data_IF_022600916008
#
_entry.id   IF_022600916008
#
_cell.length_a   1.000
_cell.length_b   1.000
_cell.length_c   1.000
_cell.angle_alpha   90.00
_cell.angle_beta   90.00
_cell.angle_gamma   90.00
#
_symmetry.space_group_name_H-M   'P 1'
#
loop_
_entity.id
_entity.type
_entity.pdbx_description
1 polymer ?
#
# COMPACT_ATOMS: atom_id res chain seq x y z
N UNK A 1 -22.05 -22.99 3.36
CA UNK A 1 -20.94 -22.03 2.79
C UNK A 1 -19.77 -22.20 3.51
N UNK A 2 -19.09 -22.50 3.51
CA UNK A 2 -17.49 -21.97 4.52
C UNK A 2 -17.31 -20.40 3.98
N UNK A 3 -16.99 -19.67 5.52
CA UNK A 3 -16.49 -18.19 5.26
C UNK A 3 -15.48 -18.24 4.59
N UNK A 4 -15.23 -16.59 4.06
CA UNK A 4 -13.91 -16.90 3.24
C UNK A 4 -12.87 -16.99 4.89
N UNK A 5 -12.55 -16.79 5.72
CA UNK A 5 -12.44 -16.69 7.39
C UNK A 5 -11.39 -18.42 7.25
N UNK A 6 -12.46 -19.71 6.77
CA UNK A 6 -12.53 -21.00 7.11
C UNK A 6 -11.58 -21.48 6.01
N UNK A 7 -12.33 -20.88 4.78
CA UNK A 7 -11.45 -20.96 3.51
C UNK A 7 -10.19 -21.09 3.59
N UNK A 8 -9.55 -19.20 4.02
CA UNK A 8 -8.20 -19.34 4.29
C UNK A 8 -7.08 -20.20 4.85
N UNK A 9 -7.74 -20.32 6.49
CA UNK A 9 -7.48 -21.52 7.50
C UNK A 9 -7.02 -22.52 6.43
N UNK A 10 -8.28 -23.12 5.83
CA UNK A 10 -7.88 -24.63 5.51
C UNK A 10 -6.95 -24.83 4.23
N UNK A 11 -7.00 -23.95 3.08
CA UNK A 11 -5.96 -23.47 2.32
C UNK A 11 -4.42 -23.52 2.86
N UNK A 12 -4.07 -22.39 3.79
CA UNK A 12 -3.18 -22.22 4.65
C UNK A 12 -2.10 -23.43 4.99
N UNK A 13 -3.10 -24.72 5.75
CA UNK A 13 -3.44 -25.86 6.72
C UNK A 13 -2.40 -26.98 5.56
N UNK A 14 -3.53 -26.75 4.34
CA UNK A 14 -3.27 -27.79 3.20
C UNK A 14 -2.08 -27.37 3.23
N UNK A 15 -1.27 -26.44 1.95
CA UNK A 15 -0.44 -26.12 1.77
C UNK A 15 1.19 -25.58 2.35
N UNK A 16 0.89 -26.15 3.97
CA UNK A 16 2.28 -26.13 4.54
C UNK A 16 1.32 -27.25 4.81
N UNK A 17 1.19 -28.54 4.85
CA UNK A 17 1.24 -30.19 5.54
C UNK A 17 1.49 -30.40 4.19
N UNK A 18 1.19 -30.35 2.98
CA UNK A 18 1.90 -30.78 1.76
C UNK A 18 3.73 -30.34 1.76
N UNK A 19 4.06 -29.65 2.15
CA UNK A 19 5.01 -28.55 1.79
C UNK A 19 5.10 -27.89 0.95
N UNK A 20 4.19 -27.47 0.18
CA UNK A 20 4.25 -26.86 -1.25
C UNK A 20 4.81 -25.36 -0.95
N UNK A 21 4.14 -24.62 0.50
CA UNK A 21 4.98 -23.87 1.07
C UNK A 21 5.55 -23.82 2.21
N UNK A 22 6.28 -23.20 2.65
CA UNK A 22 7.50 -23.30 3.50
C UNK A 22 7.04 -22.18 4.64
N UNK A 23 6.00 -21.56 4.55
CA UNK A 23 5.40 -20.03 4.99
C UNK A 23 3.93 -19.96 4.54
N UNK A 24 3.16 -19.40 5.52
CA UNK A 24 2.03 -18.82 4.63
C UNK A 24 1.82 -17.24 5.73
N UNK A 25 1.65 -16.04 4.83
CA UNK A 25 1.49 -14.88 5.45
C UNK A 25 0.27 -14.19 4.87
N UNK A 26 -0.59 -13.83 6.43
CA UNK A 26 -1.89 -13.12 6.33
C UNK A 26 -1.93 -12.46 7.16
N UNK A 27 -3.22 -12.36 7.89
CA UNK A 27 -3.39 -11.46 9.09
C UNK A 27 -3.87 -12.29 10.53
N UNK A 28 -3.53 -11.73 11.72
CA UNK A 28 -4.09 -12.26 12.88
C UNK A 28 -5.26 -11.30 13.51
N UNK A 29 -5.81 -12.08 15.03
CA UNK A 29 -6.32 -10.78 15.19
C UNK A 29 -5.18 -10.02 16.67
N UNK A 30 -5.09 -8.71 16.41
CA UNK A 30 -4.35 -7.96 17.47
C UNK A 30 -4.97 -7.91 18.89
N UNK A 31 -3.52 -7.61 19.74
CA UNK A 31 -4.59 -7.16 21.13
C UNK A 31 -5.81 -6.50 21.45
N UNK A 32 -6.20 -5.58 20.15
CA UNK A 32 -6.94 -4.40 20.05
C UNK A 32 -7.79 -5.16 19.16
N UNK A 33 -9.32 -4.76 19.65
CA UNK A 33 -10.57 -5.63 18.30
C UNK A 33 -10.83 -4.62 17.43
N UNK A 34 -10.24 -3.64 17.40
CA UNK A 34 -9.91 -2.63 15.79
C UNK A 34 -8.32 -2.97 15.14
N UNK A 35 -7.77 -3.95 15.75
CA UNK A 35 -6.62 -4.22 14.73
C UNK A 35 -6.38 -6.05 14.27
N UNK A 36 -6.05 -6.05 13.38
CA UNK A 36 -5.58 -7.04 12.52
C UNK A 36 -4.10 -6.88 12.08
N UNK A 37 -3.20 -7.33 12.35
CA UNK A 37 -1.48 -7.02 12.22
C UNK A 37 -0.95 -8.56 11.24
N UNK A 38 -0.52 -8.16 10.55
CA UNK A 38 0.32 -9.51 9.82
C UNK A 38 0.41 -10.62 10.72
N UNK A 39 0.17 -11.78 10.10
CA UNK A 39 0.74 -12.93 10.87
C UNK A 39 1.81 -13.46 9.98
N UNK A 40 2.57 -14.63 10.46
CA UNK A 40 3.88 -15.99 9.58
C UNK A 40 3.43 -16.51 10.20
N UNK A 41 2.84 -17.96 9.27
CA UNK A 41 2.34 -19.30 10.01
C UNK A 41 2.99 -20.39 9.20
N UNK A 42 4.05 -21.09 10.10
CA UNK A 42 5.04 -22.22 9.61
C UNK A 42 4.74 -23.48 9.99
N UNK A 43 3.74 -23.77 10.69
CA UNK A 43 3.63 -24.36 11.76
C UNK A 43 2.19 -25.10 11.15
N UNK A 44 1.45 -26.03 10.49
CA UNK A 44 0.12 -26.03 9.96
C UNK A 44 -0.95 -26.21 11.26
N UNK A 45 -0.44 -26.52 12.41
CA UNK A 45 -1.28 -26.63 13.66
C UNK A 45 -1.61 -25.08 14.13
N UNK A 46 -1.04 -24.17 13.77
CA UNK A 46 -0.74 -22.55 13.99
C UNK A 46 -2.00 -21.73 12.85
N UNK A 47 -2.49 -22.26 11.97
CA UNK A 47 -3.75 -21.90 11.23
C UNK A 47 -4.91 -21.48 11.25
N UNK A 48 -4.93 -21.39 12.71
CA UNK A 48 -6.25 -20.85 13.28
C UNK A 48 -5.90 -19.96 13.85
N UNK A 49 -5.00 -19.18 13.68
CA UNK A 49 -4.35 -17.42 14.13
C UNK A 49 -5.02 -16.86 12.72
N UNK A 50 -4.88 -17.01 11.94
CA UNK A 50 -5.33 -16.79 10.87
C UNK A 50 -7.27 -16.28 10.64
N UNK A 51 -7.14 -14.38 10.48
CA UNK A 51 -8.35 -14.12 10.60
C UNK A 51 -8.69 -13.38 9.41
N UNK A 52 -9.82 -13.23 8.93
CA UNK A 52 -10.24 -12.09 8.27
C UNK A 52 -11.25 -11.44 8.55
N UNK A 53 -11.50 -9.98 9.01
CA UNK A 53 -12.34 -9.26 9.34
C UNK A 53 -11.73 -7.52 8.54
N UNK A 54 -12.70 -6.84 9.09
CA UNK A 54 -12.62 -5.63 8.29
C UNK A 54 -11.78 -4.58 9.17
N UNK A 55 -10.65 -4.71 9.56
CA UNK A 55 -9.70 -4.18 10.10
C UNK A 55 -8.35 -4.98 9.61
N UNK A 56 -8.58 -6.07 8.85
CA UNK A 56 -7.09 -6.60 7.78
C UNK A 56 -6.93 -5.41 6.77
N UNK A 57 -6.19 -4.52 7.26
CA UNK A 57 -5.67 -2.61 6.48
C UNK A 57 -4.59 -3.24 6.18
N UNK A 58 -3.29 -3.92 6.56
CA UNK A 58 -2.12 -4.01 6.65
C UNK A 58 -1.91 -4.54 5.01
N UNK A 59 -1.08 -4.15 4.39
CA UNK A 59 -0.32 -4.62 2.88
C UNK A 59 0.61 -5.54 2.85
N UNK A 60 0.54 -6.80 3.16
CA UNK A 60 1.62 -7.97 3.16
C UNK A 60 2.79 -8.03 2.37
N UNK A 61 2.62 -8.08 0.90
CA UNK A 61 4.02 -7.49 0.12
C UNK A 61 5.20 -7.06 0.44
N UNK A 62 5.27 -6.35 1.63
CA UNK A 62 6.18 -5.55 2.01
C UNK A 62 7.24 -6.48 2.51
N UNK A 63 6.66 -7.49 3.49
CA UNK A 63 7.30 -8.16 4.39
C UNK A 63 8.33 -9.61 3.33
N UNK A 64 7.43 -9.25 1.85
CA UNK A 64 8.16 -10.57 1.26
C UNK A 64 9.97 -10.34 0.78
N UNK A 65 10.11 -9.34 0.98
CA UNK A 65 11.94 -8.44 1.29
C UNK A 65 12.50 -8.89 2.05
N UNK A 66 11.91 -9.17 3.44
CA UNK A 66 12.48 -9.76 4.43
C UNK A 66 12.98 -11.22 4.49
N UNK A 67 12.25 -12.43 3.15
CA UNK A 67 12.71 -13.66 2.72
C UNK A 67 12.91 -13.73 1.03
N UNK A 68 13.93 -12.33 0.90
CA UNK A 68 14.23 -12.46 -0.70
C UNK A 68 15.30 -13.13 -0.34
N UNK A 69 16.06 -13.50 0.08
CA UNK A 69 17.28 -14.39 0.25
C UNK A 69 17.29 -15.81 1.03
N UNK A 70 16.02 -15.76 0.83
CA UNK A 70 16.06 -17.41 1.51
C UNK A 70 15.53 -18.43 0.26
N UNK A 71 15.13 -19.58 0.24
CA UNK A 71 14.98 -20.71 -0.53
C UNK A 71 13.30 -20.60 -0.80
N UNK A 72 12.74 -20.13 0.12
CA UNK A 72 11.45 -20.85 0.90
C UNK A 72 10.50 -20.32 -0.37
N UNK A 73 9.73 -21.13 -0.74
CA UNK A 73 8.33 -20.55 -0.71
C UNK A 73 7.04 -20.30 -0.16
N UNK A 74 6.78 -19.04 -0.66
CA UNK A 74 5.77 -18.19 0.63
C UNK A 74 4.57 -18.50 0.24
N UNK A 75 3.25 -18.64 0.68
CA UNK A 75 2.16 -18.14 0.45
C UNK A 75 1.97 -16.81 0.66
N UNK A 76 0.85 -16.13 0.30
CA UNK A 76 0.75 -14.93 0.73
C UNK A 76 -1.05 -14.69 0.13
N UNK A 77 -1.74 -14.11 1.59
CA UNK A 77 -3.29 -14.15 1.20
C UNK A 77 -3.16 -12.23 0.57
N UNK A 78 -3.91 -12.32 -0.59
CA UNK A 78 -3.39 -10.84 -1.11
C UNK A 78 -5.00 -10.20 -1.50
N UNK A 79 -5.22 -9.24 -0.98
CA UNK A 79 -6.35 -7.89 -1.55
C UNK A 79 -5.85 -7.16 -2.92
N UNK A 80 -6.41 -6.60 -3.53
CA UNK A 80 -5.80 -6.13 -4.76
C UNK A 80 -5.00 -4.80 -4.14
N UNK A 81 -4.98 -4.50 -3.11
CA UNK A 81 -4.05 -3.71 -2.94
C UNK A 81 -2.09 -4.10 -2.68
N UNK A 82 -2.60 -5.27 -2.24
CA UNK A 82 -1.48 -6.44 -1.53
C UNK A 82 -0.93 -6.87 -3.12
N UNK A 83 -1.58 -7.26 -4.06
CA UNK A 83 -1.54 -7.87 -5.58
C UNK A 83 -0.63 -7.18 -6.08
N UNK A 84 -1.13 -5.72 -6.11
CA UNK A 84 -0.50 -4.52 -6.81
C UNK A 84 1.14 -4.40 -6.00
N UNK A 85 0.85 -4.94 -4.78
CA UNK A 85 2.41 -4.49 -4.14
C UNK A 85 3.18 -5.66 -4.87
N UNK A 86 2.93 -6.91 -4.89
CA UNK A 86 3.54 -7.99 -5.05
C UNK A 86 4.30 -7.49 -6.59
N UNK A 87 3.50 -7.22 -7.51
CA UNK A 87 3.08 -6.36 -8.87
C UNK A 87 4.49 -5.76 -8.87
N UNK A 88 4.61 -4.87 -7.83
CA UNK A 88 5.92 -3.96 -7.85
C UNK A 88 6.85 -4.22 -7.48
N UNK A 89 6.85 -5.39 -6.18
CA UNK A 89 8.18 -5.93 -5.86
C UNK A 89 8.68 -7.30 -7.44
N UNK A 90 8.21 -7.53 -7.93
CA UNK A 90 8.16 -8.29 -9.37
C UNK A 90 9.40 -7.92 -10.36
N UNK A 91 8.56 -6.12 -10.51
CA UNK A 91 9.03 -5.40 -11.49
C UNK A 91 10.03 -4.74 -11.16
N UNK A 92 9.95 -4.64 -10.13
CA UNK A 92 11.81 -4.15 -9.35
C UNK A 92 12.70 -5.07 -8.69
N UNK A 93 12.48 -6.23 -9.66
CA UNK A 93 12.77 -7.44 -9.66
C UNK A 93 13.60 -7.97 -7.83
N UNK A 94 12.95 -8.05 -7.09
CA UNK A 94 13.18 -8.10 -5.78
C UNK A 94 12.71 -8.80 -5.00
N UNK A 95 11.66 -9.98 -6.05
CA UNK A 95 11.41 -11.07 -5.46
C UNK A 95 10.87 -12.05 -6.76
N UNK A 96 11.70 -13.19 -6.94
CA UNK A 96 10.89 -14.20 -8.08
C UNK A 96 9.89 -14.98 -7.99
N UNK A 97 8.57 -14.90 -8.86
CA UNK A 97 7.28 -15.45 -8.77
C UNK A 97 6.77 -16.73 -8.39
N UNK A 98 7.92 -17.46 -8.96
CA UNK A 98 8.05 -19.03 -8.72
C UNK A 98 7.92 -18.91 -6.98
N UNK A 99 8.80 -18.32 -6.41
CA UNK A 99 8.89 -18.48 -4.94
C UNK A 99 7.69 -18.00 -4.10
N UNK A 100 6.64 -17.45 -4.78
CA UNK A 100 5.35 -16.82 -4.06
C UNK A 100 4.01 -17.74 -4.52
N UNK A 101 3.17 -17.65 -3.59
CA UNK A 101 2.52 -18.42 -4.22
C UNK A 101 0.84 -17.38 -3.34
N UNK A 102 0.41 -17.26 -4.51
CA UNK A 102 -0.65 -16.04 -3.94
C UNK A 102 -2.31 -16.22 -3.65
N UNK A 103 -2.78 -16.48 -2.95
CA UNK A 103 -4.48 -16.65 -2.68
C UNK A 103 -5.04 -15.09 -2.53
N UNK A 104 -5.50 -14.87 -3.73
CA UNK A 104 -6.70 -13.65 -3.67
C UNK A 104 -7.92 -14.14 -2.86
N UNK A 105 -7.98 -12.29 -2.64
CA UNK A 105 -9.31 -12.23 -1.56
C UNK A 105 -10.19 -11.49 -2.24
N UNK A 106 -11.17 -11.04 -2.97
CA UNK A 106 -11.94 -9.66 -2.80
C UNK A 106 -12.21 -9.00 -1.52
N UNK A 107 -11.97 -7.80 -1.91
CA UNK A 107 -11.85 -6.99 -1.00
C UNK A 107 -13.08 -5.94 -0.69
N UNK A 108 -13.99 -6.09 -0.03
CA UNK A 108 -15.08 -5.22 0.80
C UNK A 108 -14.84 -3.98 1.52
N UNK A 109 -13.35 -3.60 0.77
CA UNK A 109 -13.09 -2.36 1.84
C UNK A 109 -13.07 -2.44 3.28
N UNK A 110 -11.74 -1.89 3.89
CA UNK A 110 -11.43 -2.02 5.38
C UNK A 110 -11.44 -0.92 6.51
N UNK A 111 -12.32 -0.87 7.34
CA UNK A 111 -12.36 0.32 8.43
C UNK A 111 -11.32 0.64 8.97
N UNK A 112 -11.23 1.97 9.19
CA UNK A 112 -10.16 2.78 9.71
C UNK A 112 -9.84 2.66 11.27
N UNK A 113 -9.25 1.83 11.70
CA UNK A 113 -8.43 1.20 13.13
C UNK A 113 -8.59 2.44 14.57
N UNK A 114 -7.92 3.38 13.84
CA UNK A 114 -7.70 4.79 15.03
C UNK A 114 -8.89 5.20 15.28
N UNK A 115 -9.95 5.53 14.22
CA UNK A 115 -11.64 6.04 14.24
C UNK A 115 -12.41 4.76 15.06
N UNK A 116 -12.19 3.71 14.45
CA UNK A 116 -13.09 2.18 15.58
C UNK A 116 -12.74 2.12 17.01
N UNK A 117 -11.47 2.90 17.03
CA UNK A 117 -11.00 2.93 18.78
C UNK A 117 -11.42 3.90 19.65
N UNK A 118 -11.63 5.32 18.78
CA UNK A 118 -12.76 6.07 19.49
C UNK A 118 -14.33 6.27 19.46
N UNK A 119 -14.55 4.98 18.56
CA UNK A 119 -16.07 5.37 18.64
C UNK A 119 -16.52 4.04 19.59
N UNK A 120 -15.27 2.70 20.33
CA UNK A 120 -15.70 1.46 20.98
C UNK A 120 -15.96 0.44 20.35
N UNK A 121 -16.14 -0.25 20.58
CA UNK A 121 -16.28 -1.71 20.22
C UNK A 121 -17.75 -1.84 19.99
N UNK A 122 -18.85 -1.43 20.57
CA UNK A 122 -20.34 -1.81 21.38
C UNK A 122 -20.76 -0.70 19.67
N UNK A 123 -20.00 0.23 19.15
CA UNK A 123 -19.75 1.15 17.72
C UNK A 123 -19.03 0.53 16.68
N UNK A 124 -18.70 -0.57 16.94
CA UNK A 124 -17.89 -1.34 15.54
C UNK A 124 -18.78 -1.05 14.30
N UNK A 125 -19.66 -1.12 14.21
CA UNK A 125 -20.68 -0.93 13.15
C UNK A 125 -20.43 0.65 12.54
N UNK A 126 -20.69 1.29 13.00
CA UNK A 126 -19.80 2.61 12.32
C UNK A 126 -18.81 3.31 12.04
N UNK A 127 -18.06 2.70 12.68
CA UNK A 127 -16.45 2.57 12.15
C UNK A 127 -16.42 2.59 10.57
N UNK A 128 -15.87 4.25 9.95
CA UNK A 128 -15.90 4.60 8.41
C UNK A 128 -14.98 3.64 7.81
N UNK A 129 -15.05 3.41 6.56
CA UNK A 129 -13.79 2.95 5.63
C UNK A 129 -12.28 3.61 5.86
N UNK A 130 -11.48 3.12 5.75
CA UNK A 130 -10.02 3.83 5.81
C UNK A 130 -9.96 4.61 4.03
N UNK A 131 -9.23 5.71 5.07
CA UNK A 131 -9.31 6.90 3.50
C UNK A 131 -8.70 6.26 2.33
N UNK A 132 -7.85 5.20 2.23
CA UNK A 132 -7.59 4.54 0.94
C UNK A 132 -8.33 3.67 0.48
N UNK A 133 -9.30 3.47 1.01
CA UNK A 133 -10.22 2.10 0.75
C UNK A 133 -11.77 2.71 0.10
N UNK A 134 -12.16 4.03 0.51
CA UNK A 134 -12.88 4.92 0.19
C UNK A 134 -13.27 5.45 -1.51
N UNK A 135 -11.97 5.21 -1.70
CA UNK A 135 -11.22 5.83 -3.38
C UNK A 135 -10.88 4.24 -4.13
N UNK A 136 -10.68 3.37 -3.77
CA UNK A 136 -10.34 1.81 -4.60
C UNK A 136 -10.67 1.61 -5.60
N UNK A 137 -9.78 1.75 -6.45
CA UNK A 137 -10.16 1.21 -7.83
C UNK A 137 -9.99 -0.09 -8.29
N UNK A 138 -9.43 -1.12 -7.29
CA UNK A 138 -8.40 -1.74 -7.67
C UNK A 138 -9.36 -2.84 -6.59
N UNK A 139 -10.15 -3.27 -6.14
CA UNK A 139 -10.49 -4.14 -4.34
C UNK A 139 -10.40 -5.76 -5.05
N UNK A 140 -10.57 -5.88 -6.56
CA UNK A 140 -9.68 -7.44 -6.32
C UNK A 140 -8.63 -7.84 -6.99
N UNK A 141 -7.80 -8.75 -6.70
CA UNK A 141 -6.03 -8.86 -6.64
C UNK A 141 -6.00 -9.37 -8.05
N UNK A 142 -5.16 -8.22 -9.03
CA UNK A 142 -4.31 -8.44 -10.27
C UNK A 142 -3.61 -9.30 -10.43
N UNK A 143 -3.52 -9.98 -9.59
CA UNK A 143 -2.24 -11.71 -9.64
C UNK A 143 -2.70 -12.31 -8.68
N UNK A 144 -2.72 -13.28 -8.80
CA UNK A 144 -3.34 -14.33 -7.77
C UNK A 144 -2.45 -16.25 -8.53
N UNK A 145 -2.74 -17.13 -7.78
CA UNK A 145 -2.94 -18.28 -8.05
C UNK A 145 -4.21 -19.33 -7.96
N UNK A 146 -4.81 -18.68 -6.75
CA UNK A 146 -5.99 -18.97 -6.28
C UNK A 146 -6.94 -18.04 -6.15
N UNK A 147 -8.26 -17.90 -6.13
CA UNK A 147 -9.24 -16.85 -5.01
C UNK A 147 -10.04 -17.69 -4.75
N UNK A 148 -9.77 -16.77 -3.54
CA UNK A 148 -11.52 -17.13 -1.92
C UNK A 148 -12.43 -16.30 -2.36
N UNK A 149 -13.33 -16.64 -1.97
CA UNK A 149 -14.71 -16.21 -2.01
C UNK A 149 -15.65 -15.37 -3.46
N UNK A 150 -17.12 -15.21 -2.83
CA UNK A 150 -17.57 -14.64 -4.16
C UNK A 150 -17.41 -13.11 -4.68
N UNK A 151 -17.66 -12.79 -5.25
CA UNK A 151 -17.68 -10.71 -5.68
C UNK A 151 -17.99 -9.99 -4.23
N UNK A 152 -17.17 -9.51 -3.55
CA UNK A 152 -17.08 -8.97 -2.36
C UNK A 152 -16.60 -7.36 -2.47
N UNK A 153 -16.54 -7.41 -4.01
CA UNK A 153 -15.31 -5.90 -4.29
C UNK A 153 -16.50 -4.50 -4.59
N UNK A 154 -17.97 -5.22 -5.33
CA UNK A 154 -18.50 -4.14 -6.41
C UNK A 154 -19.02 -3.15 -5.59
N UNK A 155 -19.39 -3.06 -4.78
CA UNK A 155 -19.79 -1.77 -3.88
C UNK A 155 -18.37 -0.86 -3.64
N UNK A 156 -17.46 -0.97 -3.39
CA UNK A 156 -16.26 -0.38 -3.26
C UNK A 156 -15.74 0.44 -4.72
N UNK A 157 -16.14 -0.56 -5.52
CA UNK A 157 -15.88 -0.10 -7.22
C UNK A 157 -16.66 1.49 -7.38
N UNK A 158 -17.95 0.86 -7.09
CA UNK A 158 -19.09 2.42 -7.58
C UNK A 158 -18.98 3.01 -6.35
N UNK A 159 -18.88 3.22 -5.19
CA UNK A 159 -18.30 4.02 -4.37
C UNK A 159 -16.62 4.83 -4.66
N UNK A 160 -15.89 4.68 -5.76
CA UNK A 160 -14.82 4.94 -6.07
C UNK A 160 -14.56 5.48 -7.60
N UNK A 161 -15.90 5.57 -8.74
CA UNK A 161 -16.46 5.72 -9.28
C UNK A 161 -17.10 7.35 -9.44
N UNK A 162 -17.30 7.77 -8.45
CA UNK A 162 -17.63 9.32 -7.80
C UNK A 162 -17.24 10.51 -8.15
N UNK A 163 -17.88 11.30 -8.12
CA UNK A 163 -17.05 12.67 -8.50
C UNK A 163 -16.27 13.44 -7.26
N UNK A 164 -16.74 12.76 -6.02
CA UNK A 164 -16.02 13.29 -5.00
C UNK A 164 -14.58 12.61 -4.59
N UNK A 165 -13.92 12.08 -6.22
CA UNK A 165 -13.44 10.84 -6.64
C UNK A 165 -11.71 10.67 -5.90
N UNK A 166 -11.25 9.65 -6.98
CA UNK A 166 -9.62 9.56 -6.50
C UNK A 166 -8.44 10.65 -6.19
N UNK A 167 -9.15 11.54 -7.04
CA UNK A 167 -8.20 13.04 -6.86
C UNK A 167 -9.19 14.35 -6.40
N UNK A 168 -10.34 14.13 -5.85
CA UNK A 168 -10.76 15.58 -5.02
C UNK A 168 -10.13 16.12 -4.59
N UNK A 169 -9.22 15.48 -3.32
CA UNK A 169 -8.21 16.26 -1.98
C UNK A 169 -7.07 16.79 -3.43
N UNK A 170 -6.77 16.17 -3.76
CA UNK A 170 -5.38 17.07 -4.93
C UNK A 170 -6.04 18.25 -5.80
N UNK A 171 -7.41 18.25 -6.31
CA UNK A 171 -7.73 18.95 -6.85
C UNK A 171 -7.96 20.61 -5.33
N UNK A 172 -8.76 20.81 -4.47
CA UNK A 172 -8.79 21.20 -3.45
C UNK A 172 -7.49 21.72 -3.36
N UNK A 173 -6.41 21.37 -3.00
CA UNK A 173 -4.92 21.77 -2.99
C UNK A 173 -4.61 22.51 -4.48
N UNK A 174 -4.98 22.00 -5.31
CA UNK A 174 -4.40 22.74 -6.49
C UNK A 174 -5.33 24.25 -6.87
N UNK A 175 -6.52 24.37 -6.26
CA UNK A 175 -7.40 25.15 -5.97
C UNK A 175 -6.77 26.60 -5.61
N UNK A 176 -5.74 26.10 -4.14
CA UNK A 176 -5.43 27.33 -3.61
C UNK A 176 -4.53 28.18 -4.46
N UNK A 177 -4.51 29.41 -3.41
CA UNK A 177 -3.54 30.40 -4.01
C UNK A 177 -1.86 29.99 -3.61
N UNK A 178 -0.82 30.36 -4.58
CA UNK A 178 0.86 29.69 -4.44
C UNK A 178 1.11 30.21 -2.50
N UNK A 179 0.49 31.39 -1.81
CA UNK A 179 0.38 31.07 -0.57
C UNK A 179 -0.02 29.84 0.54
N UNK A 180 -1.26 30.04 0.26
CA UNK A 180 -1.89 28.93 0.68
C UNK A 180 -1.26 27.60 0.52
N UNK A 181 -0.99 27.31 -0.66
CA UNK A 181 -0.82 25.57 -0.93
C UNK A 181 1.01 25.80 -0.19
N UNK A 182 1.56 27.00 0.02
CA UNK A 182 2.80 26.78 0.60
C UNK A 182 2.49 26.52 2.08
N UNK A 183 1.57 27.20 2.62
CA UNK A 183 1.46 27.04 4.14
C UNK A 183 0.44 26.00 4.48
N UNK A 184 -0.01 25.23 3.81
CA UNK A 184 -0.78 24.03 3.66
C UNK A 184 0.61 22.72 3.62
N UNK A 185 1.03 22.62 2.67
CA UNK A 185 2.58 21.78 2.96
C UNK A 185 3.31 21.96 3.85
N UNK A 186 3.51 23.30 4.09
CA UNK A 186 4.82 24.00 5.25
C UNK A 186 3.74 23.51 6.78
N UNK A 187 2.59 23.62 6.59
CA UNK A 187 1.91 23.08 8.38
C UNK A 187 1.98 21.63 8.79
N UNK A 188 1.90 20.75 7.14
CA UNK A 188 1.82 19.77 7.26
C UNK A 188 3.33 18.87 7.94
N UNK A 189 4.50 19.75 7.22
CA UNK A 189 5.83 18.79 7.33
C UNK A 189 6.43 18.98 8.25
N UNK A 190 6.41 20.27 8.53
CA UNK A 190 6.75 20.94 10.29
C UNK A 190 6.29 20.04 10.97
N UNK A 191 5.18 19.43 11.27
CA UNK A 191 5.29 18.44 12.45
C UNK A 191 5.97 16.92 11.90
N UNK A 192 6.28 16.75 11.05
CA UNK A 192 7.40 15.68 10.72
C UNK A 192 8.35 15.08 11.30
N UNK A 193 8.28 14.25 11.71
CA UNK A 193 9.01 13.91 13.27
C UNK A 193 10.23 12.75 12.14
N UNK A 194 10.26 12.59 11.21
CA UNK A 194 11.05 11.87 9.99
C UNK A 194 11.03 10.70 10.84
N UNK A 195 10.00 9.98 11.26
CA UNK A 195 10.44 8.38 11.71
C UNK A 195 10.70 7.40 10.81
N UNK A 196 10.42 7.86 9.75
CA UNK A 196 10.92 6.56 8.45
C UNK A 196 9.71 5.67 8.27
N UNK A 197 8.66 5.64 9.40
CA UNK A 197 7.63 4.61 9.25
C UNK A 197 6.76 4.90 7.68
N UNK A 198 6.55 6.00 7.20
CA UNK A 198 6.01 5.96 6.00
C UNK A 198 6.73 5.36 4.71
N UNK A 199 8.39 5.02 4.94
CA UNK A 199 9.28 4.62 3.84
C UNK A 199 9.26 3.01 4.38
N UNK A 200 9.47 2.93 5.60
CA UNK A 200 9.51 1.30 6.00
C UNK A 200 8.39 0.83 5.54
N UNK A 201 7.44 0.67 5.67
CA UNK A 201 5.63 0.01 5.43
C UNK A 201 5.52 0.20 3.49
N UNK A 202 6.46 0.88 2.80
CA UNK A 202 5.33 1.05 1.77
C UNK A 202 6.35 0.19 0.72
N UNK A 203 5.56 -1.12 -0.23
CA UNK A 203 6.07 -1.69 -1.16
C UNK A 203 7.33 -1.17 -2.04
N UNK A 204 6.71 0.21 -2.76
CA UNK A 204 7.89 0.77 -3.72
C UNK A 204 8.75 1.45 -3.42
N UNK A 205 8.72 1.42 -2.21
CA UNK A 205 10.19 1.94 -0.94
C UNK A 205 11.32 0.67 -0.50
N UNK A 206 11.94 0.33 -1.77
CA UNK A 206 12.58 -1.32 -1.76
C UNK A 206 13.79 -1.10 -2.40
N UNK A 207 14.86 0.30 -2.80
CA UNK A 207 15.88 -0.03 -3.08
C UNK A 207 16.88 -0.26 -2.27
N UNK A 208 17.76 -1.09 -2.90
CA UNK A 208 19.20 -2.09 -2.13
C UNK A 208 19.59 -0.90 -1.33
N UNK A 209 20.03 0.77 -1.58
CA UNK A 209 20.73 1.62 -1.09
C UNK A 209 19.44 2.95 -1.38
N UNK A 210 19.32 3.14 0.29
CA UNK A 210 18.46 4.42 0.42
C UNK A 210 19.40 5.58 0.77
N UNK A 211 19.32 6.81 0.22
CA UNK A 211 19.59 8.27 0.21
C UNK A 211 19.79 8.44 1.92
N UNK A 212 18.56 8.21 2.68
CA UNK A 212 17.82 8.08 3.24
C UNK A 212 18.54 7.33 4.74
N UNK A 213 19.51 6.35 4.50
CA UNK A 213 20.33 5.98 5.29
C UNK A 213 21.55 5.95 4.96
N UNK A 214 22.00 6.50 4.22
CA UNK A 214 23.59 7.18 3.75
C UNK A 214 23.57 8.26 4.84
N UNK A 215 23.76 8.02 5.82
CA UNK A 215 23.99 9.69 6.83
C UNK A 215 25.24 10.40 6.13
N UNK A 216 26.56 9.57 6.36
CA UNK A 216 27.84 10.42 5.59
C UNK A 216 27.29 10.76 3.80
N UNK A 217 26.46 10.76 3.24
CA UNK A 217 25.94 11.82 1.86
C UNK A 217 26.34 12.97 1.97
N UNK A 218 26.29 13.40 3.31
CA UNK A 218 25.36 14.65 3.77
C UNK A 218 23.99 15.27 2.41
N UNK A 219 23.49 14.37 2.08
CA UNK A 219 22.11 14.88 1.44
C UNK A 219 20.88 15.32 2.45
N UNK A 220 21.00 14.51 3.57
CA UNK A 220 19.92 14.56 4.31
C UNK A 220 20.90 14.57 5.74
N UNK A 221 20.56 16.11 6.47
CA UNK A 221 21.04 16.00 7.86
C UNK A 221 19.79 15.21 8.84
N UNK A 222 20.83 15.38 10.04
CA UNK A 222 20.07 14.74 11.43
C UNK A 222 19.12 15.65 12.02
N UNK A 223 18.82 17.02 12.06
CA UNK A 223 18.16 17.96 12.13
C UNK A 223 16.63 17.75 11.75
N UNK A 224 15.84 17.91 12.46
CA UNK A 224 14.21 18.07 12.03
C UNK A 224 13.35 19.21 12.07
N UNK A 225 14.38 20.05 10.90
CA UNK A 225 13.45 21.57 10.88
C UNK A 225 12.67 21.25 9.21
N UNK A 226 11.98 22.69 9.17
CA UNK A 226 11.37 22.36 7.41
C UNK A 226 12.15 21.70 6.37
N UNK A 227 13.12 22.58 6.45
CA UNK A 227 13.97 22.62 5.22
C UNK A 227 14.29 21.32 4.66
N UNK A 228 14.72 20.17 5.59
CA UNK A 228 14.93 18.62 5.91
C UNK A 228 14.25 17.95 5.94
N UNK A 229 12.76 18.07 6.51
CA UNK A 229 11.60 17.67 6.57
C UNK A 229 11.24 17.68 5.14
N UNK A 230 10.90 18.98 4.14
CA UNK A 230 10.47 19.21 2.97
C UNK A 230 11.63 18.52 1.89
N UNK A 231 12.76 18.15 2.00
CA UNK A 231 13.01 17.45 1.24
C UNK A 231 13.25 15.92 1.21
N UNK A 232 12.88 15.78 2.79
CA UNK A 232 12.84 14.09 2.76
C UNK A 232 11.40 13.87 2.26
N UNK A 233 10.31 14.65 2.61
CA UNK A 233 9.31 14.45 1.69
C UNK A 233 9.32 14.83 -0.09
N UNK A 234 9.85 15.49 -0.66
CA UNK A 234 9.43 15.63 -1.87
C UNK A 234 10.94 14.36 -2.41
N UNK A 235 11.60 14.43 -1.97
CA UNK A 235 12.79 13.28 -1.97
C UNK A 235 12.19 11.80 -2.44
N UNK A 236 11.44 11.68 -1.25
CA UNK A 236 10.52 10.32 -1.09
C UNK A 236 9.17 10.55 -2.18
N UNK A 237 8.93 11.36 -2.48
CA UNK A 237 7.54 11.40 -3.25
C UNK A 237 7.61 11.26 -4.79
N UNK A 238 9.25 11.73 -5.49
CA UNK A 238 9.47 11.77 -6.11
C UNK A 238 10.35 10.30 -6.78
N UNK A 239 10.96 9.64 -5.82
CA UNK A 239 11.76 8.09 -5.79
C UNK A 239 10.51 7.07 -6.05
N UNK A 240 9.43 7.42 -5.37
CA UNK A 240 8.09 6.39 -5.93
C UNK A 240 7.05 6.97 -6.79
N UNK A 241 7.48 8.24 -8.00
CA UNK A 241 6.71 8.94 -9.13
C UNK A 241 7.03 7.02 -10.11
N UNK A 242 5.19 7.43 -10.71
CA UNK A 242 5.63 5.95 -11.72
C UNK A 242 5.25 4.67 -10.87
N UNK A 243 5.91 4.93 -9.33
CA UNK A 243 5.74 3.14 -8.94
C UNK A 243 4.49 3.07 -7.57
N UNK A 244 4.18 4.28 -7.36
CA UNK A 244 3.38 4.44 -6.21
C UNK A 244 1.89 3.33 -6.66
N UNK A 245 1.35 2.46 -5.60
CA UNK A 245 0.37 1.86 -5.99
C UNK A 245 -0.90 2.27 -5.42
N UNK A 246 -0.87 3.11 -4.94
CA UNK A 246 -1.99 3.74 -4.00
C UNK A 246 -3.17 3.12 -2.77
N UNK A 247 -1.83 2.23 -2.45
CA UNK A 247 -2.18 1.12 -0.76
C UNK A 247 -2.71 2.24 0.07
N UNK A 248 -2.31 3.15 0.09
CA UNK A 248 -2.62 4.29 2.02
C UNK A 248 -1.32 3.87 2.67
N UNK A 249 -0.76 2.90 2.74
CA UNK A 249 0.12 2.29 3.86
C UNK A 249 1.14 3.33 4.65
N UNK A 250 1.43 4.53 3.54
CA UNK A 250 2.45 5.49 4.22
C UNK A 250 1.42 6.44 4.89
N UNK A 251 0.33 6.63 4.76
CA UNK A 251 -0.64 7.57 5.17
C UNK A 251 -1.26 7.26 6.65
N UNK A 252 -1.51 5.91 6.66
CA UNK A 252 -2.29 4.72 7.59
C UNK A 252 -0.86 4.91 8.71
N UNK A 253 0.26 4.81 8.65
CA UNK A 253 1.46 4.85 9.57
C UNK A 253 2.07 5.98 10.05
N UNK A 254 1.40 7.09 9.27
CA UNK A 254 2.03 8.24 10.43
C UNK A 254 1.67 8.62 11.66
N UNK A 255 1.94 8.84 12.53
CA UNK A 255 1.59 9.49 13.93
C UNK A 255 0.93 10.86 13.50
N UNK A 256 1.48 11.68 12.70
CA UNK A 256 0.99 13.02 13.02
C UNK A 256 -0.08 13.45 11.59
N UNK A 257 -0.25 12.23 11.00
CA UNK A 257 -1.81 12.54 10.25
C UNK A 257 -0.94 13.05 8.78
N UNK A 258 0.28 13.25 8.26
CA UNK A 258 0.58 13.98 7.45
C UNK A 258 -0.53 13.42 5.82
N UNK A 259 -0.87 14.49 4.98
CA UNK A 259 -1.53 13.77 4.33
C UNK A 259 -0.01 13.38 2.76
N UNK A 260 0.03 12.65 3.35
CA UNK A 260 1.21 11.76 2.05
C UNK A 260 0.62 10.98 0.77
N UNK A 261 -0.65 10.52 1.05
CA UNK A 261 -1.24 10.57 -0.01
C UNK A 261 -1.72 11.20 -1.20
N UNK A 262 -2.43 12.20 -0.85
CA UNK A 262 -2.63 13.73 -1.42
C UNK A 262 -1.04 14.34 -2.71
N UNK A 263 -0.31 14.24 -1.87
CA UNK A 263 1.38 14.69 -2.07
C UNK A 263 1.41 13.61 -3.48
N UNK A 264 1.78 12.02 -3.60
CA UNK A 264 1.58 10.80 -4.38
C UNK A 264 0.51 10.76 -5.22
N UNK A 265 -0.77 11.12 -4.97
CA UNK A 265 -1.87 11.86 -6.09
C UNK A 265 -1.54 12.69 -7.20
N UNK A 266 -1.20 13.34 -6.16
CA UNK A 266 -0.80 15.04 -7.18
C UNK A 266 0.32 14.53 -8.38
N UNK A 267 1.11 13.82 -7.61
CA UNK A 267 2.10 13.16 -8.85
C UNK A 267 1.72 12.19 -9.95
N UNK A 268 0.60 10.96 -9.47
CA UNK A 268 -0.04 10.13 -10.41
C UNK A 268 -0.87 10.96 -11.26
N UNK A 269 -1.49 11.84 -10.82
CA UNK A 269 -2.69 12.87 -11.42
C UNK A 269 -1.58 13.89 -12.60
N UNK A 270 -0.49 14.20 -12.07
CA UNK A 270 0.59 14.75 -13.32
C UNK A 270 0.96 13.91 -14.38
N UNK A 271 1.42 12.86 -13.96
CA UNK A 271 1.96 11.53 -14.60
C UNK A 271 0.87 11.72 -16.07
N UNK A 272 -0.44 11.16 -15.52
CA UNK A 272 -1.45 11.19 -16.48
C UNK A 272 -1.47 12.24 -17.22
N UNK A 273 -1.46 13.60 -16.85
CA UNK A 273 -1.87 14.44 -17.54
C UNK A 273 -0.50 14.36 -18.45
N UNK A 274 0.63 14.46 -18.63
CA UNK A 274 2.00 14.71 -19.14
C UNK A 274 2.25 13.43 -19.83
N UNK A 275 2.23 12.38 -19.70
CA UNK A 275 2.38 10.66 -19.99
C UNK A 275 1.60 10.00 -21.14
N UNK A 276 0.18 10.36 -20.43
CA UNK A 276 -1.25 9.13 -20.43
C UNK A 276 -1.62 8.66 -19.54
N UNK A 277 -2.32 8.33 -19.62
CA UNK A 277 -3.45 7.13 -18.41
C UNK A 277 -2.28 6.02 -18.17
N UNK A 278 -1.67 6.05 -16.99
CA UNK A 278 -0.87 4.54 -16.12
C UNK A 278 -1.35 4.63 -14.91
N UNK A 279 -1.34 3.38 -14.67
CA UNK A 279 -1.50 2.81 -13.60
C UNK A 279 -0.33 1.68 -13.09
N UNK A 280 0.32 2.04 -11.57
CA UNK A 280 1.47 1.51 -10.97
C UNK A 280 1.14 0.03 -10.31
N UNK A 281 1.50 -0.80 -10.90
CA UNK A 281 1.17 -2.06 -10.35
C UNK A 281 0.28 -3.29 -10.67
N UNK A 282 -0.23 -2.84 -11.83
CA UNK A 282 -1.36 -3.24 -12.65
C UNK A 282 -0.88 -4.55 -13.42
N UNK A 283 0.22 -3.97 -14.27
CA UNK A 283 0.70 -4.85 -15.44
C UNK A 283 2.41 -4.88 -15.40
N UNK A 284 2.71 -6.15 -15.62
CA UNK A 284 4.01 -6.64 -15.30
C UNK A 284 5.14 -6.29 -16.30
N UNK A 285 4.73 -6.04 -17.35
CA UNK A 285 5.56 -6.05 -18.21
C UNK A 285 5.70 -4.09 -18.52
N UNK A 286 3.99 -3.98 -18.31
CA UNK A 286 4.26 -2.55 -18.76
C UNK A 286 5.21 -1.35 -17.31
N UNK A 287 6.06 -0.49 -18.36
CA UNK A 287 7.44 0.55 -17.78
C UNK A 287 6.75 1.73 -17.28
N UNK A 288 6.60 2.06 -15.98
CA UNK A 288 6.55 3.37 -15.35
C UNK A 288 6.75 4.27 -16.18
N UNK A 289 6.29 5.91 -16.70
CA UNK A 289 6.43 6.64 -17.47
C UNK A 289 7.37 7.49 -17.44
N UNK A 290 8.31 7.26 -16.46
CA UNK A 290 9.32 7.70 -15.80
C UNK A 290 10.54 7.05 -16.26
N UNK A 291 10.23 5.79 -16.32
CA UNK A 291 11.31 4.47 -16.82
C UNK A 291 11.02 3.97 -18.96
N UNK A 292 10.51 4.82 -19.45
CA UNK A 292 10.24 5.41 -20.89
C UNK A 292 10.58 5.79 -21.37
N UNK A 293 10.74 6.21 -22.64
CA UNK A 293 11.10 7.50 -23.28
C UNK A 293 10.01 6.93 -24.41
N UNK A 294 9.32 8.22 -24.66
CA UNK A 294 8.67 8.45 -26.62
C UNK A 294 9.03 9.68 -26.80
N UNK A 295 8.90 9.58 -28.29
CA UNK A 295 9.21 10.95 -29.06
C UNK A 295 8.40 12.11 -28.71
N UNK A 296 6.78 11.70 -28.48
CA UNK A 296 5.77 12.23 -28.14
C UNK A 296 5.06 12.85 -27.22
N UNK A 297 6.07 12.94 -26.35
CA UNK A 297 6.18 13.18 -24.92
C UNK A 297 6.56 14.51 -24.89
N UNK A 298 5.75 15.14 -23.62
CA UNK A 298 5.82 16.96 -23.96
C UNK A 298 7.01 17.45 -24.18
N UNK A 299 7.59 18.41 -24.98
CA UNK A 299 8.54 18.92 -24.65
C UNK A 299 8.18 20.47 -24.57
N UNK A 300 8.10 21.07 -23.43
CA UNK A 300 7.83 22.52 -23.23
C UNK A 300 9.68 22.83 -23.07
N UNK A 301 10.51 22.54 -23.91
CA UNK A 301 11.59 22.89 -23.90
C UNK A 301 11.88 23.77 -25.40
N UNK A 302 10.99 24.65 -25.80
CA UNK A 302 11.23 25.66 -26.36
C UNK A 302 11.95 27.27 -26.17
#
# INVERSE_FOLDING_TARGET
>A
MMSIQEQMRARARELLTQGTVQMVIGWEKGTFWYLSPPVFVTDPAECDRLVWDEFCTNNLAKYLLDYKHTEDKIALFVKGCDARGVVRLLQDNQIDRERIYLIGIKCPGMKEGRRAAALGEERRAEAPLAEKCRFCTHPEPVIFDELLGEDAGAAVREAAATAEGRFAEVEKVEAMSPDERYAFWTSAYDRCLRCYACRNVCPACNCRECIFDRSQSGWCGKQMNRSENMFFAITRAMHVAGRCIECGECERVCPEGIPIMTLNKKIIKDLNDLFGEYEAGIDLEELPPLGRYKLDDPDEFH
#
